data_IF_644740985783
#
_entry.id   IF_644740985783
#
_cell.length_a   1.000
_cell.length_b   1.000
_cell.length_c   1.000
_cell.angle_alpha   90.00
_cell.angle_beta   90.00
_cell.angle_gamma   90.00
#
_symmetry.space_group_name_H-M   'P 1'
#
loop_
_entity.id
_entity.type
_entity.pdbx_description
1 polymer ?
#
# COMPACT_ATOMS: atom_id res chain seq x y z
N UNK A 1 9.05 -13.17 27.80
CA UNK A 1 7.87 -13.22 26.76
C UNK A 1 6.92 -14.21 26.99
N UNK A 2 6.48 -14.30 28.72
CA UNK A 2 5.29 -14.70 28.93
C UNK A 2 3.97 -13.87 28.98
N UNK A 3 4.53 -12.63 29.85
CA UNK A 3 3.40 -11.99 30.25
C UNK A 3 2.52 -11.19 28.93
N UNK A 4 2.67 -11.36 27.77
CA UNK A 4 2.19 -10.87 26.72
C UNK A 4 1.24 -11.88 25.80
N UNK A 5 1.90 -13.61 25.87
CA UNK A 5 1.08 -14.12 25.51
C UNK A 5 -0.75 -14.29 25.72
N UNK A 6 -1.44 -14.18 26.58
CA UNK A 6 -2.53 -14.22 26.73
C UNK A 6 -3.46 -12.74 26.71
N UNK A 7 -2.71 -11.39 25.77
CA UNK A 7 -2.81 -10.58 25.38
C UNK A 7 -3.85 -10.86 23.82
N UNK A 8 -4.72 -9.84 23.53
CA UNK A 8 -5.50 -10.12 22.30
C UNK A 8 -5.95 -8.68 22.01
N UNK A 9 -5.53 -8.32 20.77
CA UNK A 9 -5.90 -6.77 20.10
C UNK A 9 -7.09 -6.80 19.29
N UNK A 10 -8.07 -7.90 19.47
CA UNK A 10 -9.23 -7.71 19.08
C UNK A 10 -10.16 -7.64 20.29
N UNK A 11 -9.73 -7.45 21.59
CA UNK A 11 -10.95 -6.83 22.61
C UNK A 11 -10.06 -5.85 23.31
N UNK A 12 -10.32 -4.58 22.60
CA UNK A 12 -9.75 -3.54 23.21
C UNK A 12 -10.06 -2.84 24.50
N UNK A 13 -11.65 -3.34 24.77
CA UNK A 13 -11.45 -2.54 26.51
C UNK A 13 -10.75 -3.95 27.42
N UNK A 14 -10.37 -5.04 26.94
CA UNK A 14 -9.67 -5.63 28.23
C UNK A 14 -8.54 -5.72 28.08
N UNK A 15 -7.87 -5.46 26.54
CA UNK A 15 -6.54 -5.12 26.58
C UNK A 15 -5.90 -3.60 25.99
N UNK A 16 -6.28 -2.63 26.55
CA UNK A 16 -6.26 -1.23 26.27
C UNK A 16 -4.90 -0.97 26.11
N UNK A 17 -4.04 -1.54 26.81
CA UNK A 17 -2.50 -1.30 25.78
C UNK A 17 -2.20 -1.60 24.94
N UNK A 18 -2.46 -2.83 24.12
CA UNK A 18 -2.47 -2.99 22.81
C UNK A 18 -2.92 -1.90 21.76
N UNK A 19 -4.15 -1.24 22.57
CA UNK A 19 -4.65 0.15 21.36
C UNK A 19 -3.60 1.15 21.49
N UNK A 20 -3.27 1.32 22.90
CA UNK A 20 -2.03 2.56 23.20
C UNK A 20 -0.55 2.35 22.60
N UNK A 21 -0.34 1.16 22.17
CA UNK A 21 0.40 0.70 21.41
C UNK A 21 0.56 0.96 20.30
N UNK A 22 -0.62 0.71 19.62
CA UNK A 22 -1.35 0.74 18.40
C UNK A 22 -1.20 1.84 17.30
N UNK A 23 -1.95 2.93 18.43
CA UNK A 23 -2.14 4.35 18.22
C UNK A 23 -0.96 5.42 18.56
N UNK A 24 0.48 4.62 19.48
CA UNK A 24 1.60 5.06 18.93
C UNK A 24 2.40 5.10 17.76
N UNK A 25 2.30 3.68 17.55
CA UNK A 25 2.77 3.34 16.15
C UNK A 25 2.95 3.92 15.02
N UNK A 26 1.14 4.45 14.94
CA UNK A 26 0.82 5.07 14.07
C UNK A 26 0.70 6.82 14.10
N UNK A 27 0.91 7.02 15.38
CA UNK A 27 1.30 8.61 15.44
C UNK A 27 2.70 8.73 15.43
N UNK A 28 3.72 7.77 15.41
CA UNK A 28 4.84 7.81 15.07
C UNK A 28 5.40 7.82 13.17
N UNK A 29 4.56 7.16 12.87
CA UNK A 29 4.80 6.81 11.08
C UNK A 29 4.31 8.43 10.26
N UNK A 30 2.76 8.51 11.13
CA UNK A 30 2.14 9.90 10.74
C UNK A 30 3.27 11.04 10.65
N UNK A 31 4.09 10.87 11.86
CA UNK A 31 5.18 12.04 12.26
C UNK A 31 6.01 12.43 11.33
N UNK A 32 6.41 11.01 10.59
CA UNK A 32 7.64 10.68 10.24
C UNK A 32 7.41 11.05 8.66
N UNK A 33 6.12 10.84 8.26
CA UNK A 33 5.80 11.14 6.84
C UNK A 33 4.77 12.96 6.88
N UNK A 34 5.21 13.63 7.71
CA UNK A 34 4.42 14.96 7.98
C UNK A 34 3.47 14.94 7.68
N UNK A 35 2.21 13.43 8.26
CA UNK A 35 0.59 13.87 8.41
C UNK A 35 0.18 14.68 8.80
N UNK A 36 -0.81 15.71 8.42
CA UNK A 36 -2.11 16.43 8.72
C UNK A 36 -2.88 16.23 10.06
N UNK A 37 -3.71 16.85 10.65
CA UNK A 37 -4.85 16.41 11.66
C UNK A 37 -6.13 15.95 11.31
N UNK A 38 -5.70 15.44 9.95
CA UNK A 38 -6.95 14.40 9.01
C UNK A 38 -6.10 13.31 8.97
N UNK A 39 -4.87 13.08 8.98
CA UNK A 39 -4.46 11.72 8.56
C UNK A 39 -3.89 10.81 9.53
N UNK A 40 -4.63 9.53 9.17
CA UNK A 40 -5.21 8.25 9.88
C UNK A 40 -4.21 7.04 9.04
N UNK A 41 -4.16 5.91 9.97
CA UNK A 41 -3.40 4.56 9.71
C UNK A 41 -3.75 3.49 10.59
N UNK A 42 -3.94 2.61 10.24
CA UNK A 42 -4.03 1.17 10.73
C UNK A 42 -2.71 0.19 10.97
N UNK A 43 -2.44 -0.47 11.87
CA UNK A 43 -1.55 -1.35 11.97
C UNK A 43 -2.25 -2.84 11.24
N UNK A 44 -1.49 -3.58 10.17
CA UNK A 44 -2.03 -4.23 9.34
C UNK A 44 -1.22 -5.73 9.77
N UNK A 45 -1.54 -7.10 9.24
CA UNK A 45 -1.08 -8.40 9.68
C UNK A 45 0.38 -8.11 8.83
N UNK A 46 0.45 -7.76 8.04
CA UNK A 46 1.85 -7.78 7.21
C UNK A 46 1.91 -6.80 6.25
N UNK A 47 3.28 -6.80 5.36
CA UNK A 47 3.43 -5.73 4.29
C UNK A 47 2.18 -6.30 3.12
N UNK A 48 2.37 -7.43 2.68
CA UNK A 48 1.12 -7.63 1.87
C UNK A 48 -0.33 -7.07 2.09
N UNK A 49 -0.81 -7.37 3.31
CA UNK A 49 -2.22 -6.79 3.47
C UNK A 49 -2.08 -5.11 3.31
N UNK A 50 -0.92 -4.00 4.16
CA UNK A 50 -1.09 -3.40 4.10
C UNK A 50 -0.98 -2.53 2.48
N UNK A 51 -0.35 -3.27 1.21
CA UNK A 51 -0.32 -3.24 0.08
C UNK A 51 -1.76 -3.22 -0.47
N UNK A 52 -2.33 -4.20 -0.25
CA UNK A 52 -3.84 -4.67 -0.70
C UNK A 52 -4.83 -3.85 -0.49
N UNK A 53 -4.73 -3.31 1.13
CA UNK A 53 -5.24 -2.36 1.89
C UNK A 53 -5.25 -1.13 0.73
N UNK A 54 -3.74 -0.62 0.98
CA UNK A 54 -3.60 0.72 0.22
C UNK A 54 -3.77 0.89 -1.68
N UNK A 55 -4.35 -0.66 -2.03
CA UNK A 55 -4.89 -0.04 -3.41
C UNK A 55 -6.37 -0.04 -3.51
N UNK A 56 -6.70 -0.72 -2.39
CA UNK A 56 -8.12 -0.39 -2.29
C UNK A 56 -8.48 0.84 -1.78
N UNK A 57 -7.49 1.10 -1.28
CA UNK A 57 -8.06 3.03 -0.86
C UNK A 57 -7.49 4.05 -2.31
N UNK A 58 -7.01 3.54 -2.60
CA UNK A 58 -6.33 4.38 -3.93
C UNK A 58 -7.47 3.84 -5.18
N UNK A 59 -8.17 2.85 -5.17
CA UNK A 59 -9.40 2.44 -6.00
C UNK A 59 -10.55 3.02 -5.68
N UNK A 60 -10.97 3.26 -4.52
CA UNK A 60 -11.63 3.96 -4.42
C UNK A 60 -11.98 5.51 -3.93
N UNK A 61 -10.67 5.82 -3.72
CA UNK A 61 -10.55 7.36 -3.79
C UNK A 61 -10.68 7.88 -5.51
N UNK A 62 -9.84 6.93 -5.87
CA UNK A 62 -10.44 7.69 -7.89
C UNK A 62 -11.55 7.09 -7.86
N UNK A 63 -11.75 6.21 -8.02
CA UNK A 63 -13.51 6.09 -8.65
C UNK A 63 -14.52 7.12 -7.93
N UNK A 64 -14.00 7.71 -6.74
CA UNK A 64 -15.14 8.77 -5.77
C UNK A 64 -14.69 10.05 -6.58
N UNK A 65 -13.35 10.71 -6.63
CA UNK A 65 -13.06 11.53 -6.80
C UNK A 65 -12.71 12.77 -8.54
N UNK A 66 -12.75 11.18 -9.41
CA UNK A 66 -12.07 11.21 -10.82
C UNK A 66 -13.25 10.44 -11.59
N UNK A 67 -14.19 9.45 -11.33
CA UNK A 67 -14.88 8.67 -12.04
C UNK A 67 -13.92 7.72 -12.58
N UNK A 68 -13.32 7.03 -11.96
CA UNK A 68 -12.67 6.00 -12.69
C UNK A 68 -13.21 4.93 -12.30
N UNK A 69 -13.28 3.94 -13.77
CA UNK A 69 -14.53 2.80 -13.08
C UNK A 69 -12.98 1.70 -14.19
N UNK A 70 -12.36 1.78 -14.53
CA UNK A 70 -11.20 0.79 -15.30
C UNK A 70 -10.30 1.08 -15.06
N UNK A 71 -9.39 0.61 -13.05
CA UNK A 71 -8.36 1.76 -12.86
C UNK A 71 -6.98 1.08 -13.43
N UNK A 72 -6.10 1.37 -13.55
CA UNK A 72 -4.97 0.49 -13.58
C UNK A 72 -3.76 1.03 -12.98
N UNK A 73 -2.64 0.17 -12.26
CA UNK A 73 -1.50 0.54 -11.62
C UNK A 73 -0.19 0.65 -12.73
N UNK A 74 1.00 1.46 -12.48
CA UNK A 74 1.98 1.41 -13.51
C UNK A 74 3.03 0.91 -12.41
N UNK A 75 3.69 -0.16 -12.32
CA UNK A 75 5.22 -0.82 -11.22
C UNK A 75 6.04 -1.17 -12.92
N UNK A 76 7.33 -1.65 -11.75
CA UNK A 76 8.18 -2.38 -12.20
C UNK A 76 7.90 -4.34 -12.27
N UNK A 77 8.39 -4.90 -13.38
CA UNK A 77 7.80 -5.78 -13.34
C UNK A 77 8.45 -6.63 -12.23
N UNK A 78 9.71 -6.00 -11.43
CA UNK A 78 9.91 -6.61 -9.93
C UNK A 78 8.91 -6.37 -8.81
N UNK A 79 8.33 -5.41 -9.24
CA UNK A 79 7.15 -5.10 -7.71
C UNK A 79 6.67 -6.33 -7.60
N UNK A 80 6.59 -5.93 -6.05
CA UNK A 80 6.13 -7.22 -4.96
C UNK A 80 4.64 -7.95 -5.41
N UNK A 81 4.66 -9.35 -5.59
CA UNK A 81 3.57 -10.14 -6.03
C UNK A 81 2.03 -9.44 -5.27
N UNK A 82 1.94 -8.83 -4.21
CA UNK A 82 1.01 -8.06 -3.44
C UNK A 82 0.15 -7.10 -4.63
N UNK A 83 0.86 -6.53 -5.15
CA UNK A 83 0.29 -5.72 -6.58
C UNK A 83 -0.44 -6.66 -6.89
N UNK A 84 -0.16 -7.62 -7.64
CA UNK A 84 -1.06 -8.75 -8.53
C UNK A 84 -2.18 -9.17 -8.24
N UNK A 85 -1.78 -9.65 -7.18
CA UNK A 85 -2.90 -10.26 -5.94
C UNK A 85 -4.09 -9.42 -5.63
N UNK A 86 -3.75 -7.66 -5.15
CA UNK A 86 -4.85 -7.04 -5.45
C UNK A 86 -5.21 -6.34 -6.76
N UNK A 87 -4.93 -6.40 -7.69
CA UNK A 87 -4.76 -6.14 -9.11
C UNK A 87 -6.38 -7.80 -9.51
N UNK A 88 -6.03 -9.00 -9.04
CA UNK A 88 -7.03 -9.13 -9.29
C UNK A 88 -7.65 -9.26 -7.96
N UNK A 89 -7.98 -9.34 -6.76
CA UNK A 89 -8.75 -9.08 -5.49
C UNK A 89 -10.03 -7.92 -5.89
N UNK A 90 -9.50 -6.67 -6.64
CA UNK A 90 -9.74 -5.33 -6.75
C UNK A 90 -10.18 -5.14 -8.27
N UNK A 91 -9.79 -5.72 -9.07
CA UNK A 91 -10.11 -5.54 -10.67
C UNK A 91 -9.29 -4.82 -11.67
N UNK A 92 -8.07 -4.16 -10.58
CA UNK A 92 -6.91 -3.33 -11.07
C UNK A 92 -6.01 -4.02 -12.46
N UNK A 93 -6.02 -3.30 -13.04
CA UNK A 93 -4.85 -3.83 -14.37
C UNK A 93 -3.58 -3.46 -14.03
N UNK A 94 -3.18 -4.38 -13.88
CA UNK A 94 -1.31 -3.81 -13.41
C UNK A 94 -0.56 -3.97 -14.63
N UNK A 95 0.05 -2.92 -14.94
CA UNK A 95 0.40 -2.75 -16.03
C UNK A 95 2.30 -2.76 -15.57
N UNK A 96 2.64 -3.87 -15.55
CA UNK A 96 4.15 -4.24 -15.69
C UNK A 96 5.21 -3.65 -16.77
N UNK A 97 5.83 -2.80 -15.85
CA UNK A 97 7.13 -2.42 -16.89
C UNK A 97 8.36 -3.19 -16.59
N UNK A 98 9.21 -3.60 -17.81
CA UNK A 98 10.25 -4.18 -18.00
C UNK A 98 11.42 -3.53 -17.40
N UNK A 99 12.56 -4.14 -16.54
CA UNK A 99 13.56 -3.23 -15.90
C UNK A 99 14.33 -3.08 -17.05
N UNK A 100 15.42 -2.14 -16.99
CA UNK A 100 16.43 -1.88 -17.94
C UNK A 100 17.45 -2.57 -17.59
N UNK A 101 18.86 -2.88 -18.23
CA UNK A 101 20.04 -3.21 -18.23
C UNK A 101 20.74 -3.63 -17.46
N UNK A 102 20.67 -2.16 -16.54
CA UNK A 102 21.63 -1.98 -15.08
C UNK A 102 20.26 -2.18 -13.93
N UNK A 103 19.03 -3.10 -14.07
CA UNK A 103 18.17 -3.15 -13.02
C UNK A 103 17.93 -2.32 -12.50
N UNK A 104 17.07 -1.26 -13.23
CA UNK A 104 16.84 -0.24 -12.88
C UNK A 104 15.46 0.38 -13.62
N UNK A 105 14.05 0.37 -12.73
CA UNK A 105 13.22 1.02 -13.67
C UNK A 105 13.24 1.46 -14.69
N UNK A 106 12.12 1.54 -15.63
CA UNK A 106 12.69 2.35 -17.07
C UNK A 106 11.68 3.43 -16.82
N UNK A 107 11.94 4.43 -16.31
CA UNK A 107 11.47 6.04 -16.05
C UNK A 107 10.30 6.11 -17.84
N UNK A 108 11.14 6.34 -18.27
CA UNK A 108 10.54 6.42 -19.79
C UNK A 108 8.98 5.50 -20.15
N UNK A 109 9.71 4.50 -20.26
CA UNK A 109 8.75 3.49 -20.16
C UNK A 109 6.99 3.37 -19.16
N UNK A 110 7.56 3.84 -17.98
CA UNK A 110 6.67 3.45 -17.13
C UNK A 110 5.90 4.99 -17.13
N UNK A 111 6.34 6.09 -17.47
CA UNK A 111 5.75 7.27 -17.60
C UNK A 111 4.94 7.64 -19.23
N UNK A 112 5.13 6.98 -19.87
CA UNK A 112 4.74 6.15 -21.91
C UNK A 112 3.20 5.13 -21.56
N UNK A 113 3.09 4.75 -20.38
CA UNK A 113 2.54 3.51 -19.87
C UNK A 113 1.26 4.26 -18.78
N UNK A 114 1.46 5.68 -18.39
CA UNK A 114 0.45 6.38 -17.90
C UNK A 114 -0.62 7.01 -18.64
N UNK A 115 -2.00 6.76 -17.96
CA UNK A 115 -3.25 7.50 -18.45
C UNK A 115 -3.91 8.00 -17.39
N UNK A 116 -5.34 8.36 -18.03
CA UNK A 116 -6.24 8.91 -17.27
C UNK A 116 -7.14 8.24 -16.57
N UNK A 117 -6.97 6.40 -16.06
CA UNK A 117 -7.36 5.36 -15.34
C UNK A 117 -6.23 4.99 -14.51
N UNK A 118 -4.84 5.44 -14.50
CA UNK A 118 -3.64 5.06 -13.65
C UNK A 118 -4.24 6.03 -12.09
N UNK A 119 -4.29 4.75 -11.22
CA UNK A 119 -5.26 5.37 -9.54
C UNK A 119 -2.93 5.49 -8.85
N UNK A 120 -2.29 4.76 -9.59
CA UNK A 120 -1.24 4.55 -8.56
C UNK A 120 0.03 4.05 -9.78
N UNK A 121 1.36 4.85 -9.29
CA UNK A 121 2.48 4.71 -9.84
C UNK A 121 3.56 3.57 -8.64
N UNK A 122 4.16 2.56 -8.77
CA UNK A 122 4.83 1.82 -7.64
C UNK A 122 5.75 1.92 -7.99
N UNK A 123 7.04 2.57 -7.11
CA UNK A 123 8.62 1.82 -6.60
C UNK A 123 8.58 1.50 -5.62
N UNK A 124 10.02 1.05 -5.67
CA UNK A 124 10.43 0.45 -4.81
C UNK A 124 12.00 0.75 -4.43
N UNK A 125 12.36 0.93 -3.15
CA UNK A 125 13.97 1.06 -3.01
C UNK A 125 14.50 0.62 -2.14
N UNK A 126 15.51 0.17 -2.12
CA UNK A 126 15.93 -0.60 -3.13
C UNK A 126 14.62 -1.95 -3.84
N UNK A 127 15.01 -1.66 -5.02
CA UNK A 127 14.16 -3.25 -5.45
C UNK A 127 14.62 -4.61 -5.59
N UNK A 128 13.98 -5.97 -5.26
CA UNK A 128 14.24 -7.16 -5.64
C UNK A 128 14.87 -7.36 -7.26
N UNK A 129 16.06 -7.46 -7.72
CA UNK A 129 16.45 -7.82 -8.99
C UNK A 129 17.17 -8.82 -8.81
#
# INVERSE_FOLDING_TARGET
>A
MRPALPSNPLHLAEFAYCNTMEAEIIRWTLNLYNGGSETCGIVTSGGTESIILCMLAYREKCAKEKGVTKPNIVCSETAHAAFDKAGFYYQIEIRKIPITKDFMADYDAMKRAVDKNTICLVASAPEYA
#
